data_IF_367143664891
#
_entry.id   IF_367143664891
#
_cell.length_a   1.000
_cell.length_b   1.000
_cell.length_c   1.000
_cell.angle_alpha   90.00
_cell.angle_beta   90.00
_cell.angle_gamma   90.00
#
_symmetry.space_group_name_H-M   'P 1'
#
loop_
_entity.id
_entity.type
_entity.pdbx_description
1 polymer ?
#
# COMPACT_ATOMS: atom_id res chain seq x y z
N UNK A 1 7.81 14.02 -34.86
CA UNK A 1 6.84 14.12 -33.26
C UNK A 1 5.51 14.09 -32.95
N UNK A 2 4.72 15.50 -33.95
CA UNK A 2 3.68 15.48 -33.82
C UNK A 2 2.55 14.10 -34.27
N UNK A 3 3.07 13.51 -35.70
CA UNK A 3 2.14 12.82 -35.96
C UNK A 3 2.40 11.12 -35.16
N UNK A 4 3.50 11.18 -34.36
CA UNK A 4 3.68 10.09 -33.48
C UNK A 4 2.85 10.50 -32.18
N UNK A 5 2.69 11.34 -31.77
CA UNK A 5 1.51 11.79 -30.64
C UNK A 5 0.60 11.76 -31.00
N UNK A 6 0.11 12.26 -31.91
CA UNK A 6 -1.16 11.68 -32.57
C UNK A 6 -2.03 10.35 -32.75
N UNK A 7 -0.81 9.62 -33.17
CA UNK A 7 -0.64 8.32 -32.66
C UNK A 7 -1.09 7.46 -31.75
N UNK A 8 0.23 8.54 -30.71
CA UNK A 8 -0.51 7.66 -29.27
C UNK A 8 -1.87 8.40 -28.64
N UNK A 9 -2.11 9.48 -29.02
CA UNK A 9 -3.32 9.59 -28.12
C UNK A 9 -4.31 9.03 -28.43
N UNK A 10 -4.74 8.54 -30.39
CA UNK A 10 -5.38 7.50 -30.63
C UNK A 10 -5.71 6.66 -30.00
N UNK A 11 -4.47 5.40 -30.49
CA UNK A 11 -4.28 4.59 -29.77
C UNK A 11 -4.51 4.43 -27.96
N UNK A 12 -3.84 4.96 -27.24
CA UNK A 12 -3.98 5.11 -25.79
C UNK A 12 -5.49 5.57 -25.51
N UNK A 13 -5.92 6.73 -26.90
CA UNK A 13 -7.66 7.06 -26.08
C UNK A 13 -8.61 5.66 -26.47
N UNK A 14 -8.54 5.01 -27.47
CA UNK A 14 -9.25 3.86 -27.94
C UNK A 14 -9.30 2.81 -27.00
N UNK A 15 -8.23 2.02 -26.46
CA UNK A 15 -8.31 1.13 -25.27
C UNK A 15 -9.22 2.36 -23.52
N UNK A 16 -8.68 3.23 -23.49
CA UNK A 16 -9.31 4.29 -22.58
C UNK A 16 -11.17 4.16 -22.47
N UNK A 17 -11.33 4.61 -23.59
CA UNK A 17 -12.89 4.17 -24.53
C UNK A 17 -13.20 3.03 -24.17
N UNK A 18 -12.75 1.97 -24.76
CA UNK A 18 -13.40 0.84 -24.35
C UNK A 18 -13.15 0.47 -22.63
N UNK A 19 -12.32 0.68 -22.36
CA UNK A 19 -12.28 0.64 -20.57
C UNK A 19 -13.84 0.99 -20.39
N UNK A 20 -13.88 2.34 -19.85
CA UNK A 20 -14.76 3.02 -19.72
C UNK A 20 -16.48 3.02 -20.12
N UNK A 21 -16.23 2.09 -21.65
CA UNK A 21 -17.66 1.57 -21.90
C UNK A 21 -17.79 0.26 -21.45
N UNK A 22 -16.99 -0.89 -20.93
CA UNK A 22 -17.32 -2.05 -20.18
C UNK A 22 -17.15 -1.91 -18.90
N UNK A 23 -16.31 -0.75 -18.56
CA UNK A 23 -16.63 -0.66 -16.69
C UNK A 23 -18.03 0.21 -16.21
N UNK A 24 -18.29 1.08 -16.84
CA UNK A 24 -19.31 1.97 -16.61
C UNK A 24 -20.40 2.15 -17.14
N UNK A 25 -20.69 1.55 -18.82
CA UNK A 25 -21.50 2.14 -19.78
C UNK A 25 -21.11 3.48 -20.24
N UNK A 26 -19.78 3.76 -20.08
CA UNK A 26 -19.31 5.32 -20.39
C UNK A 26 -20.14 6.77 -19.49
N UNK A 27 -20.15 6.17 -18.35
CA UNK A 27 -20.65 7.00 -17.50
C UNK A 27 -19.12 7.79 -16.24
N UNK A 28 -18.95 8.17 -16.60
CA UNK A 28 -17.97 8.82 -15.50
C UNK A 28 -18.06 10.10 -15.51
N UNK A 29 -17.19 11.10 -14.61
CA UNK A 29 -16.96 12.49 -14.65
C UNK A 29 -16.50 13.27 -15.47
N UNK A 30 -16.52 13.95 -16.03
CA UNK A 30 -15.75 14.39 -16.86
C UNK A 30 -14.18 14.78 -16.68
N UNK A 31 -13.36 14.74 -17.36
CA UNK A 31 -11.36 14.93 -16.90
C UNK A 31 -11.27 15.37 -18.13
N UNK A 32 -10.22 16.25 -17.84
CA UNK A 32 -9.43 17.26 -19.31
C UNK A 32 -8.53 16.16 -19.74
N UNK A 33 -8.38 16.08 -20.98
CA UNK A 33 -6.91 16.07 -21.46
C UNK A 33 -6.25 16.59 -21.84
N UNK A 34 -4.55 16.61 -21.72
CA UNK A 34 -3.75 17.49 -20.94
C UNK A 34 -2.58 17.23 -22.13
N UNK A 35 -1.87 18.16 -22.62
CA UNK A 35 -1.08 17.86 -23.63
C UNK A 35 0.18 17.39 -22.89
N UNK A 36 1.31 16.91 -23.57
CA UNK A 36 2.76 16.71 -23.38
C UNK A 36 3.27 18.55 -22.62
N UNK A 37 3.23 19.04 -23.08
CA UNK A 37 3.96 20.62 -23.05
C UNK A 37 2.87 21.63 -21.85
N UNK A 38 1.89 21.13 -21.91
CA UNK A 38 1.04 21.60 -20.61
C UNK A 38 1.96 20.88 -19.40
N UNK A 39 2.00 19.91 -19.39
CA UNK A 39 2.67 19.12 -17.93
C UNK A 39 4.09 19.18 -17.72
N UNK A 40 4.99 19.45 -18.84
CA UNK A 40 6.31 19.84 -19.14
C UNK A 40 6.33 21.02 -18.19
N UNK A 41 5.43 22.56 -19.23
CA UNK A 41 5.26 23.32 -18.79
C UNK A 41 4.86 23.16 -17.21
N UNK A 42 4.12 22.80 -16.40
CA UNK A 42 3.03 22.84 -15.04
C UNK A 42 4.32 22.56 -13.69
N UNK A 43 5.02 21.62 -14.38
CA UNK A 43 6.49 21.00 -13.77
C UNK A 43 7.43 21.16 -13.74
N UNK A 44 7.54 22.68 -14.50
CA UNK A 44 9.13 22.87 -15.35
C UNK A 44 9.94 21.89 -15.97
N UNK A 45 9.72 21.03 -16.57
CA UNK A 45 9.85 19.56 -16.66
C UNK A 45 10.28 18.75 -16.08
N UNK A 46 9.95 18.15 -14.81
CA UNK A 46 9.71 17.34 -13.84
C UNK A 46 10.92 18.08 -12.96
N UNK A 47 11.44 19.02 -13.11
CA UNK A 47 12.33 19.40 -12.16
C UNK A 47 12.31 19.09 -10.41
N UNK A 48 13.20 18.45 -9.85
CA UNK A 48 13.34 17.75 -9.26
C UNK A 48 12.82 18.66 -7.51
N UNK A 49 12.91 20.14 -8.03
CA UNK A 49 12.27 20.76 -6.54
C UNK A 49 10.39 20.68 -7.06
N UNK A 50 10.10 19.91 -7.60
CA UNK A 50 8.80 19.85 -7.42
C UNK A 50 8.13 18.16 -7.50
N UNK A 51 9.02 17.49 -6.99
CA UNK A 51 8.89 16.16 -6.71
C UNK A 51 8.12 16.25 -4.99
N UNK A 52 7.11 15.53 -5.35
CA UNK A 52 6.17 14.77 -3.77
C UNK A 52 6.30 13.79 -3.43
N UNK A 53 6.65 12.47 -4.03
CA UNK A 53 6.53 11.05 -3.28
C UNK A 53 6.57 10.19 -4.78
N UNK A 54 6.79 9.09 -4.09
CA UNK A 54 6.59 7.96 -5.02
C UNK A 54 5.94 6.79 -4.58
N UNK A 55 5.03 5.80 -5.36
CA UNK A 55 4.38 4.49 -5.43
C UNK A 55 4.83 3.55 -6.52
N UNK A 56 3.87 2.62 -6.02
CA UNK A 56 3.87 1.61 -7.22
C UNK A 56 3.35 1.76 -8.57
N UNK A 57 2.67 3.01 -8.55
CA UNK A 57 2.07 3.56 -9.61
C UNK A 57 2.97 4.23 -10.72
N UNK A 58 3.34 4.83 -9.63
CA UNK A 58 4.91 5.75 -10.31
C UNK A 58 5.44 6.85 -9.44
N UNK A 59 6.07 8.01 -10.50
CA UNK A 59 6.88 9.07 -9.66
C UNK A 59 5.64 10.85 -9.62
N UNK A 60 5.20 11.14 -8.26
CA UNK A 60 4.34 12.05 -8.08
C UNK A 60 5.26 13.40 -7.99
N UNK A 61 4.43 14.15 -9.16
CA UNK A 61 5.85 15.64 -9.02
C UNK A 61 4.40 16.81 -8.75
N UNK A 62 4.54 18.03 -8.05
CA UNK A 62 4.13 19.23 -8.05
C UNK A 62 3.70 19.91 -9.38
N UNK A 63 2.83 20.04 -10.00
CA UNK A 63 2.60 21.12 -11.18
C UNK A 63 2.06 22.62 -10.83
N UNK A 64 2.31 23.58 -11.37
CA UNK A 64 1.09 24.47 -11.68
C UNK A 64 0.75 25.00 -12.72
N UNK A 65 -0.64 24.74 -13.27
CA UNK A 65 -0.86 25.29 -14.47
C UNK A 65 -1.58 26.63 -14.29
N UNK A 66 -2.05 27.47 -15.03
CA UNK A 66 -2.78 28.77 -14.97
C UNK A 66 -2.85 29.34 -13.69
N UNK A 67 -2.18 29.24 -12.57
CA UNK A 67 -2.56 29.34 -11.71
C UNK A 67 -2.99 28.30 -10.61
N UNK A 68 -3.46 26.97 -11.20
CA UNK A 68 -4.05 25.65 -10.20
C UNK A 68 -2.75 24.78 -10.18
N UNK A 69 -2.31 24.55 -8.79
CA UNK A 69 -1.74 23.37 -8.40
C UNK A 69 -2.66 22.04 -8.66
N UNK A 70 -1.57 21.02 -9.08
CA UNK A 70 -1.95 20.07 -10.19
C UNK A 70 -1.18 19.23 -9.21
N UNK A 71 -0.91 17.78 -9.09
CA UNK A 71 -0.18 16.30 -8.73
C UNK A 71 -0.28 15.48 -9.70
N UNK A 72 0.97 15.36 -10.64
CA UNK A 72 1.32 14.71 -11.89
C UNK A 72 2.18 13.69 -11.56
N UNK A 73 1.54 12.73 -11.95
CA UNK A 73 2.04 11.43 -12.02
C UNK A 73 2.47 10.97 -13.15
N UNK A 74 3.85 10.47 -13.31
CA UNK A 74 4.70 9.86 -14.09
C UNK A 74 4.65 8.10 -13.60
N UNK A 75 3.87 7.18 -14.58
CA UNK A 75 3.78 5.86 -14.34
C UNK A 75 5.19 5.81 -14.27
N UNK A 76 5.61 4.48 -13.54
CA UNK A 76 7.48 4.27 -13.62
C UNK A 76 6.84 2.95 -14.42
N UNK A 77 8.04 2.29 -14.80
CA UNK A 77 8.54 1.13 -15.68
C UNK A 77 9.31 0.28 -14.86
N UNK A 78 8.63 0.21 -13.70
CA UNK A 78 9.45 -0.94 -12.81
C UNK A 78 9.98 -2.03 -12.94
N UNK A 79 9.51 -2.94 -14.20
CA UNK A 79 9.59 -4.53 -14.20
C UNK A 79 10.22 -4.18 -15.71
N UNK A 80 11.53 -4.44 -15.78
CA UNK A 80 11.84 -5.53 -17.37
C UNK A 80 11.07 -6.44 -17.73
N UNK A 81 10.18 -7.29 -16.70
CA UNK A 81 9.19 -8.42 -17.45
C UNK A 81 8.05 -7.77 -17.73
N UNK A 82 7.12 -6.41 -17.49
CA UNK A 82 6.31 -6.05 -17.84
C UNK A 82 6.06 -5.85 -19.12
N UNK A 83 5.54 -6.35 -19.94
CA UNK A 83 5.36 -5.39 -20.85
C UNK A 83 4.53 -4.19 -21.14
N UNK A 84 4.90 -2.66 -21.82
CA UNK A 84 4.19 -1.53 -21.92
C UNK A 84 2.82 -2.01 -22.08
N UNK A 85 2.54 -2.95 -22.99
CA UNK A 85 0.72 -2.93 -22.79
C UNK A 85 0.07 -3.34 -21.81
N UNK A 86 0.98 -4.06 -20.36
CA UNK A 86 -0.14 -4.15 -19.27
C UNK A 86 0.32 -3.15 -18.60
N UNK A 87 1.48 -2.28 -18.43
CA UNK A 87 1.35 -1.03 -17.88
C UNK A 87 0.64 -0.17 -18.66
N UNK A 88 -0.05 0.11 -19.64
CA UNK A 88 -0.77 1.11 -20.22
C UNK A 88 -2.53 0.34 -19.69
N UNK A 89 -2.35 -1.03 -20.11
CA UNK A 89 -3.88 -1.45 -19.06
C UNK A 89 -4.09 -1.20 -17.90
N UNK A 90 -2.80 -0.89 -17.08
CA UNK A 90 -3.10 -1.04 -15.57
C UNK A 90 -3.35 0.94 -15.39
N UNK A 91 -2.99 1.51 -16.03
CA UNK A 91 -3.09 3.30 -15.92
C UNK A 91 -4.68 3.28 -16.80
N UNK A 92 -4.55 2.73 -17.82
CA UNK A 92 -6.28 2.70 -18.35
C UNK A 92 -7.04 2.36 -16.99
N UNK A 93 -7.00 1.35 -16.58
CA UNK A 93 -7.77 0.55 -15.48
C UNK A 93 -7.83 1.87 -14.44
N UNK A 94 -6.86 2.50 -13.67
CA UNK A 94 -6.85 3.35 -12.92
C UNK A 94 -7.44 4.77 -13.34
N UNK A 95 -7.40 5.64 -14.60
CA UNK A 95 -8.06 6.30 -15.23
C UNK A 95 -9.65 5.96 -14.85
N UNK A 96 -9.73 5.15 -15.45
CA UNK A 96 -11.29 4.61 -15.23
C UNK A 96 -12.11 4.36 -14.14
N UNK A 97 -11.47 3.77 -13.29
CA UNK A 97 -11.80 3.71 -11.88
C UNK A 97 -12.05 5.37 -11.34
N UNK A 98 -10.84 6.20 -10.92
CA UNK A 98 -10.80 7.06 -10.59
C UNK A 98 -11.89 8.21 -11.16
N UNK A 99 -12.05 8.05 -12.61
CA UNK A 99 -13.07 8.91 -13.34
C UNK A 99 -14.60 8.92 -12.45
N UNK A 100 -14.71 7.43 -12.41
CA UNK A 100 -15.95 7.05 -11.96
C UNK A 100 -16.19 7.70 -10.41
N UNK A 101 -15.24 7.66 -9.35
CA UNK A 101 -14.89 7.81 -8.28
C UNK A 101 -14.69 9.42 -7.60
N UNK A 102 -14.55 10.37 -8.80
CA UNK A 102 -13.95 11.75 -8.65
C UNK A 102 -15.16 12.90 -8.10
N UNK A 103 -15.67 12.67 -7.97
CA UNK A 103 -16.98 13.17 -6.80
C UNK A 103 -17.22 12.92 -5.28
N UNK A 104 -16.46 11.33 -5.14
CA UNK A 104 -16.94 10.94 -3.66
C UNK A 104 -14.93 11.23 -2.79
N UNK A 105 -15.43 12.07 -1.30
CA UNK A 105 -14.91 12.68 -0.78
C UNK A 105 -13.76 12.01 -0.42
N UNK A 106 -13.99 10.90 0.09
CA UNK A 106 -12.40 9.84 -0.13
C UNK A 106 -11.28 9.22 -0.82
N UNK A 107 -11.70 9.56 -2.14
CA UNK A 107 -11.58 9.02 -3.19
C UNK A 107 -10.19 10.72 -3.86
N UNK A 108 -8.52 9.91 -4.13
CA UNK A 108 -8.33 11.24 -4.74
C UNK A 108 -8.76 11.62 -6.11
N UNK A 109 -9.02 12.45 -6.65
CA UNK A 109 -10.23 13.41 -7.45
C UNK A 109 -9.05 13.54 -8.44
N UNK A 110 -9.71 12.38 -9.85
CA UNK A 110 -9.13 12.45 -10.95
C UNK A 110 -9.09 14.16 -11.97
N UNK A 111 -8.05 14.96 -12.35
CA UNK A 111 -8.29 16.15 -13.03
C UNK A 111 -8.27 15.96 -15.04
N UNK A 112 -7.30 14.46 -14.69
CA UNK A 112 -7.74 14.52 -16.35
C UNK A 112 -5.91 13.31 -16.84
N UNK A 113 -5.92 13.23 -17.62
CA UNK A 113 -4.50 12.26 -17.92
C UNK A 113 -3.98 12.86 -19.63
N UNK A 114 -2.67 12.85 -19.61
CA UNK A 114 -2.31 13.10 -21.40
C UNK A 114 -1.90 11.63 -21.89
N UNK A 115 -2.66 11.08 -23.50
CA UNK A 115 -2.29 10.34 -23.89
C UNK A 115 -1.58 10.32 -25.06
N UNK A 116 -0.73 11.75 -24.94
CA UNK A 116 0.19 11.50 -26.48
C UNK A 116 1.44 11.02 -25.80
N UNK A 117 1.51 10.39 -24.85
CA UNK A 117 2.50 9.52 -24.48
C UNK A 117 2.59 8.04 -24.53
N UNK A 118 4.18 7.36 -24.61
CA UNK A 118 4.13 5.75 -24.64
C UNK A 118 3.50 5.59 -23.59
N UNK A 119 3.41 5.38 -22.52
CA UNK A 119 2.30 5.23 -21.16
C UNK A 119 1.71 6.93 -20.99
N UNK A 120 0.36 6.56 -20.80
CA UNK A 120 -0.41 7.96 -20.64
C UNK A 120 0.04 8.52 -19.13
N UNK A 121 -0.17 9.81 -18.93
CA UNK A 121 0.47 10.60 -17.58
C UNK A 121 -0.86 10.71 -17.41
N UNK A 122 -0.85 10.80 -15.67
CA UNK A 122 -2.01 11.40 -15.07
C UNK A 122 -2.10 12.47 -14.02
N UNK A 123 -2.76 13.44 -14.46
CA UNK A 123 -3.41 14.34 -13.39
C UNK A 123 -4.49 14.55 -12.24
N UNK A 124 -3.69 14.53 -10.79
CA UNK A 124 -4.72 14.54 -9.92
C UNK A 124 -4.95 15.79 -9.41
N UNK A 125 -5.95 15.67 -8.52
CA UNK A 125 -6.10 17.47 -7.52
C UNK A 125 -4.47 17.09 -6.38
N UNK A 126 -4.53 18.62 -6.48
CA UNK A 126 -3.12 18.67 -5.13
C UNK A 126 -2.89 17.84 -3.74
N UNK A 127 -2.15 17.31 -3.79
CA UNK A 127 -1.46 16.48 -2.12
C UNK A 127 -0.58 16.96 -2.07
N UNK A 128 -0.64 18.25 -1.30
CA UNK A 128 0.59 19.10 -0.99
C UNK A 128 1.99 18.20 0.22
N UNK A 129 0.48 17.58 1.05
CA UNK A 129 0.80 16.61 2.31
C UNK A 129 1.64 15.30 1.96
N UNK A 130 1.65 15.10 0.74
CA UNK A 130 2.29 13.89 0.70
C UNK A 130 1.77 12.25 0.65
N UNK A 131 2.44 11.48 0.69
CA UNK A 131 1.17 10.08 1.22
C UNK A 131 1.31 10.47 2.80
N UNK A 132 -0.06 9.18 2.95
CA UNK A 132 0.20 8.64 4.57
C UNK A 132 1.49 7.71 4.60
N UNK A 133 1.94 7.11 4.72
CA UNK A 133 3.76 6.66 4.97
C UNK A 133 4.71 7.53 5.00
N UNK A 134 4.97 8.57 4.29
CA UNK A 134 5.72 9.51 4.33
C UNK A 134 5.38 10.07 5.77
N UNK A 135 4.18 10.31 6.57
CA UNK A 135 3.62 11.39 7.18
C UNK A 135 4.45 10.39 9.05
N UNK A 136 3.50 8.64 9.03
CA UNK A 136 3.93 7.90 9.78
C UNK A 136 4.97 7.09 9.76
N UNK A 137 6.18 7.28 8.73
CA UNK A 137 7.74 6.72 9.01
C UNK A 137 8.62 7.77 9.06
N UNK A 138 8.06 8.72 9.57
CA UNK A 138 9.56 10.22 9.44
C UNK A 138 10.72 9.35 10.00
N UNK A 139 11.46 9.62 9.31
CA UNK A 139 13.20 9.22 9.53
C UNK A 139 14.23 10.28 9.68
N UNK A 140 14.36 11.40 10.63
CA UNK A 140 15.12 12.26 11.04
C UNK A 140 14.41 14.05 11.77
N UNK A 141 15.33 14.36 12.04
CA UNK A 141 14.74 15.80 12.66
C UNK A 141 14.34 16.88 12.15
N UNK A 142 13.72 16.40 10.83
CA UNK A 142 13.47 17.37 9.88
C UNK A 142 11.48 17.67 10.37
N UNK A 143 11.22 18.62 11.51
CA UNK A 143 10.10 19.39 11.33
C UNK A 143 8.85 19.43 10.97
N UNK A 144 8.10 17.85 11.24
CA UNK A 144 5.97 17.79 10.47
C UNK A 144 6.12 17.28 12.40
N UNK A 145 5.11 18.03 13.15
CA UNK A 145 4.63 17.13 13.79
C UNK A 145 4.37 16.17 13.68
N UNK A 146 4.37 14.97 15.04
CA UNK A 146 4.01 13.54 15.04
C UNK A 146 2.56 13.65 14.96
N UNK A 147 2.01 12.87 13.67
CA UNK A 147 0.57 12.62 13.64
C UNK A 147 0.15 11.63 14.55
N UNK A 148 -0.61 12.94 15.61
CA UNK A 148 -1.58 12.28 16.10
C UNK A 148 -1.97 10.96 16.71
N UNK A 149 -3.18 10.12 17.67
CA UNK A 149 -3.55 9.57 17.47
C UNK A 149 -5.11 9.78 16.88
N UNK A 150 -5.50 10.69 16.84
CA UNK A 150 -7.01 11.33 16.54
C UNK A 150 -7.05 11.61 15.20
N UNK A 151 -5.83 11.90 14.62
CA UNK A 151 -5.39 11.82 13.01
C UNK A 151 -5.57 10.55 12.40
N UNK A 152 -4.64 9.65 12.98
CA UNK A 152 -4.36 8.31 12.47
C UNK A 152 -5.76 7.90 12.17
N UNK A 153 -6.98 7.81 13.79
CA UNK A 153 -8.03 7.23 13.55
C UNK A 153 -9.26 7.92 12.89
N UNK A 154 -8.91 8.92 12.05
CA UNK A 154 -9.64 9.77 10.74
C UNK A 154 -9.56 9.05 9.98
N UNK A 155 -7.96 8.99 9.84
CA UNK A 155 -7.65 8.53 8.63
C UNK A 155 -8.09 7.18 8.37
N UNK A 156 -7.90 5.89 9.59
CA UNK A 156 -8.46 4.90 9.20
C UNK A 156 -10.52 4.50 9.27
N UNK A 157 -10.75 5.53 9.82
CA UNK A 157 -12.18 5.98 9.13
C UNK A 157 -12.53 6.30 7.72
N UNK A 158 -12.25 7.22 7.61
CA UNK A 158 -12.24 7.50 6.58
C UNK A 158 -11.63 6.67 4.87
N UNK A 159 -10.95 6.20 5.22
CA UNK A 159 -10.45 4.81 4.44
C UNK A 159 -11.28 3.79 4.84
N UNK A 160 -11.81 3.09 5.73
CA UNK A 160 -13.02 2.26 6.21
C UNK A 160 -14.07 2.65 5.17
N UNK A 161 -14.25 3.98 4.82
CA UNK A 161 -15.69 4.61 4.42
C UNK A 161 -15.47 4.25 3.35
N UNK A 162 -14.36 4.53 2.61
CA UNK A 162 -13.68 4.37 1.22
C UNK A 162 -14.09 3.47 0.47
N UNK A 163 -13.69 2.28 1.19
CA UNK A 163 -13.54 0.50 0.89
C UNK A 163 -14.94 0.15 1.22
N UNK A 164 -15.37 0.19 2.17
CA UNK A 164 -16.75 0.03 1.83
C UNK A 164 -17.91 0.63 0.77
N UNK A 165 -17.73 2.21 0.61
CA UNK A 165 -18.44 2.40 -0.44
C UNK A 165 -18.14 1.60 -1.86
N UNK A 166 -16.64 1.34 -2.38
CA UNK A 166 -16.27 0.42 -3.44
C UNK A 166 -17.10 -0.85 -3.61
N UNK A 167 -16.77 -1.82 -2.46
CA UNK A 167 -17.53 -2.87 -1.95
C UNK A 167 -19.17 -2.89 -2.50
N UNK A 168 -19.94 -1.45 -2.15
CA UNK A 168 -21.45 -1.90 -1.44
C UNK A 168 -21.96 -0.84 -2.65
N UNK A 169 -21.25 0.32 -3.33
CA UNK A 169 -22.02 1.35 -4.02
C UNK A 169 -22.53 0.89 -5.03
N UNK A 170 -21.77 -0.24 -6.03
CA UNK A 170 -21.74 -0.51 -7.14
C UNK A 170 -22.70 -1.92 -7.43
N UNK A 171 -22.95 -1.81 -9.01
CA UNK A 171 -23.40 -3.38 -9.06
C UNK A 171 -22.88 -4.34 -8.89
N UNK A 172 -21.73 -4.59 -9.17
CA UNK A 172 -20.40 -5.26 -9.13
C UNK A 172 -19.30 -4.42 -8.05
N UNK A 173 -19.16 -5.04 -7.05
CA UNK A 173 -18.37 -4.91 -5.84
C UNK A 173 -17.13 -4.53 -6.87
N UNK A 174 -15.82 -3.59 -6.31
CA UNK A 174 -14.54 -3.17 -6.60
C UNK A 174 -14.02 -3.40 -5.73
N UNK A 175 -12.87 -4.60 -5.70
CA UNK A 175 -11.70 -4.54 -4.91
C UNK A 175 -10.68 -3.91 -4.89
N UNK A 176 -10.23 -2.90 -4.17
CA UNK A 176 -9.06 -2.52 -4.63
C UNK A 176 -7.60 -3.01 -4.60
N UNK A 177 -7.27 -4.26 -4.02
CA UNK A 177 -6.02 -4.70 -3.92
C UNK A 177 -4.91 -4.07 -4.15
N UNK A 178 -5.12 -2.28 -3.21
CA UNK A 178 -3.76 -1.67 -3.06
C UNK A 178 -3.71 -0.92 -1.70
N UNK A 179 -4.92 -0.71 -1.00
CA UNK A 179 -4.87 -0.91 0.86
C UNK A 179 -3.66 -0.29 1.28
N UNK A 180 -2.83 0.74 1.14
CA UNK A 180 -1.53 0.70 2.43
C UNK A 180 -1.63 2.46 2.26
N UNK A 181 -0.61 2.90 3.30
CA UNK A 181 -0.40 4.51 3.44
C UNK A 181 0.78 4.91 1.82
N UNK A 182 1.20 4.26 1.26
CA UNK A 182 1.85 5.03 0.16
C UNK A 182 0.62 4.94 -1.08
N UNK A 183 -0.80 4.79 -0.95
CA UNK A 183 -1.51 4.69 -1.42
C UNK A 183 -2.60 5.63 -1.31
N UNK A 184 -2.51 6.19 -0.03
CA UNK A 184 -3.60 7.20 0.39
C UNK A 184 -2.34 8.75 0.65
N UNK A 185 -3.48 9.62 0.14
CA UNK A 185 -2.38 10.90 0.40
C UNK A 185 -3.88 12.08 1.03
N UNK A 186 -3.19 12.89 1.66
CA UNK A 186 -3.53 13.70 3.06
C UNK A 186 -3.96 14.98 1.72
N UNK A 187 -5.33 15.39 1.66
CA UNK A 187 -5.84 16.66 0.88
C UNK A 187 -5.13 18.22 1.92
N UNK A 188 -4.94 19.17 1.70
CA UNK A 188 -5.26 20.43 2.22
C UNK A 188 -5.80 20.86 3.51
N UNK A 189 -7.28 20.07 3.43
CA UNK A 189 -7.80 19.61 5.27
C UNK A 189 -7.93 18.78 5.91
N UNK A 190 -6.64 17.73 5.53
CA UNK A 190 -6.05 16.53 5.95
C UNK A 190 -7.25 16.00 6.40
N UNK A 191 -7.68 15.05 4.74
CA UNK A 191 -8.91 14.29 4.16
C UNK A 191 -8.28 13.41 3.61
N UNK A 192 -8.35 12.07 4.27
CA UNK A 192 -7.93 11.11 3.88
C UNK A 192 -8.33 10.43 2.06
N UNK A 193 -7.79 10.46 0.89
CA UNK A 193 -7.67 9.90 -0.14
C UNK A 193 -6.95 8.82 -0.36
N UNK A 194 -8.50 7.90 -1.13
CA UNK A 194 -7.88 6.66 -1.59
C UNK A 194 -7.54 6.57 -2.89
N UNK A 195 -6.19 5.71 -3.26
CA UNK A 195 -5.57 6.67 -4.88
C UNK A 195 -5.19 4.64 -5.18
N UNK A 196 -4.95 4.55 -6.79
CA UNK A 196 -4.01 3.90 -7.28
C UNK A 196 -5.08 2.63 -7.41
N UNK A 197 -5.73 2.72 -8.47
CA UNK A 197 -6.72 2.01 -8.54
C UNK A 197 -6.29 0.80 -9.95
N UNK A 198 -5.03 1.32 -10.74
CA UNK A 198 -4.26 0.11 -11.22
C UNK A 198 -4.73 -1.10 -11.34
N UNK A 199 -4.72 -2.08 -9.93
CA UNK A 199 -4.72 -3.16 -9.84
C UNK A 199 -6.34 -3.77 -9.48
N UNK A 200 -7.09 -2.83 -9.04
CA UNK A 200 -8.77 -3.30 -8.80
C UNK A 200 -9.40 -3.96 -10.07
N UNK A 201 -10.10 -4.81 -9.61
CA UNK A 201 -10.70 -5.28 -10.36
C UNK A 201 -12.58 -5.25 -10.05
N UNK A 202 -13.20 -5.33 -11.12
CA UNK A 202 -14.46 -5.74 -10.73
C UNK A 202 -14.96 -6.83 -10.30
N UNK A 203 -15.98 -7.07 -9.35
CA UNK A 203 -15.90 -9.06 -9.05
C UNK A 203 -17.65 -8.88 -9.22
N UNK A 204 -17.80 -9.76 -9.22
CA UNK A 204 -20.03 -10.24 -8.77
C UNK A 204 -20.00 -10.87 -7.92
N UNK A 205 -21.16 -10.16 -7.18
CA UNK A 205 -21.77 -11.01 -6.06
C UNK A 205 -21.19 -12.18 -5.70
N UNK A 206 -20.56 -12.60 -4.27
CA UNK A 206 -19.87 -13.60 -4.03
C UNK A 206 -18.84 -14.65 -4.60
N UNK A 207 -18.26 -13.82 -5.96
CA UNK A 207 -17.24 -14.06 -7.12
C UNK A 207 -16.11 -14.48 -6.53
N UNK A 208 -15.53 -15.74 -6.56
CA UNK A 208 -14.18 -15.52 -6.32
C UNK A 208 -13.55 -16.33 -7.71
N UNK A 209 -12.34 -14.93 -7.54
CA UNK A 209 -11.43 -14.90 -8.51
C UNK A 209 -10.34 -15.42 -8.39
N UNK A 210 -9.67 -16.37 -9.36
CA UNK A 210 -8.56 -16.97 -9.05
C UNK A 210 -7.42 -16.21 -10.08
N UNK A 211 -5.82 -16.31 -9.75
CA UNK A 211 -5.17 -15.97 -10.68
C UNK A 211 -3.58 -16.45 -10.17
N UNK A 212 -2.84 -17.17 -11.13
CA UNK A 212 -1.67 -17.27 -11.04
C UNK A 212 -0.94 -16.47 -11.03
N UNK A 213 -0.95 -15.22 -10.93
CA UNK A 213 -0.59 -13.96 -10.91
C UNK A 213 -0.40 -13.39 -9.29
N UNK A 214 0.58 -13.51 -8.49
CA UNK A 214 0.57 -12.57 -7.54
C UNK A 214 1.35 -11.25 -7.75
N UNK A 215 0.62 -9.98 -7.38
CA UNK A 215 1.35 -8.90 -7.39
C UNK A 215 0.27 -8.02 -5.96
N UNK A 216 1.45 -7.40 -5.69
CA UNK A 216 0.59 -5.98 -4.82
C UNK A 216 1.70 -6.16 -3.62
N UNK A 217 1.48 -5.26 -2.51
CA UNK A 217 2.68 -4.89 -1.10
C UNK A 217 2.91 -6.24 -0.18
N UNK A 218 3.71 -6.98 0.00
CA UNK A 218 4.04 -7.99 1.08
C UNK A 218 3.82 -6.89 2.19
N UNK A 219 3.27 -8.21 3.10
CA UNK A 219 2.49 -7.83 4.32
C UNK A 219 1.31 -6.95 4.60
N UNK A 220 0.30 -6.45 3.15
CA UNK A 220 -0.97 -6.72 3.11
C UNK A 220 -1.48 -7.85 1.97
N UNK A 221 -0.61 -8.70 1.90
CA UNK A 221 -1.12 -10.01 0.96
C UNK A 221 -1.95 -10.86 2.03
N UNK A 222 -3.49 -10.87 1.59
CA UNK A 222 -3.54 -11.91 2.30
C UNK A 222 -3.16 -13.53 1.79
N UNK A 223 -3.67 -14.60 3.03
CA UNK A 223 -2.73 -15.82 2.85
C UNK A 223 -3.35 -16.65 1.91
N UNK A 224 -4.56 -16.49 1.80
CA UNK A 224 -5.68 -17.15 0.44
C UNK A 224 -5.27 -16.77 -0.34
N UNK A 225 -4.83 -15.24 -1.03
CA UNK A 225 -4.29 -14.98 -2.51
C UNK A 225 -2.84 -15.60 -2.41
N UNK A 226 -2.30 -15.25 -1.42
CA UNK A 226 -0.10 -16.11 -1.56
C UNK A 226 -0.74 -17.54 -1.90
N UNK A 227 -1.48 -18.33 -0.90
CA UNK A 227 -1.37 -19.48 -1.14
C UNK A 227 -2.28 -20.13 -2.54
N UNK A 228 -3.46 -19.98 -2.92
CA UNK A 228 -4.52 -20.01 -3.96
C UNK A 228 -4.74 -18.80 -5.19
N UNK A 229 -4.09 -17.81 -5.04
CA UNK A 229 -4.67 -16.96 -5.95
C UNK A 229 -5.74 -16.42 -5.71
N UNK A 230 -6.49 -16.62 -4.76
CA UNK A 230 -7.99 -16.12 -4.75
C UNK A 230 -7.89 -14.59 -4.14
N UNK A 231 -9.09 -14.01 -4.89
CA UNK A 231 -9.34 -12.84 -4.48
C UNK A 231 -11.06 -12.40 -4.18
N UNK A 232 -11.80 -11.84 -3.81
CA UNK A 232 -12.65 -11.47 -3.44
C UNK A 232 -12.85 -10.25 -2.22
N UNK A 233 -13.90 -9.52 -1.76
CA UNK A 233 -13.63 -8.35 -1.09
C UNK A 233 -12.83 -8.55 -0.01
N UNK A 234 -12.71 -9.77 0.83
CA UNK A 234 -12.20 -9.98 1.71
C UNK A 234 -10.76 -9.56 1.65
N UNK A 235 -9.98 -9.73 0.60
CA UNK A 235 -8.91 -9.33 0.43
C UNK A 235 -8.28 -7.81 1.06
N UNK A 236 -9.17 -6.75 0.51
CA UNK A 236 -9.38 -5.39 0.51
C UNK A 236 -9.31 -5.37 2.56
N UNK A 237 -10.10 -6.59 3.34
CA UNK A 237 -10.66 -6.01 4.26
C UNK A 237 -9.15 -6.65 5.35
N UNK A 238 -7.93 -7.70 4.80
CA UNK A 238 -7.25 -8.10 5.30
C UNK A 238 -6.03 -6.83 5.06
N UNK A 239 -6.19 -6.37 3.82
CA UNK A 239 -5.60 -4.67 3.53
C UNK A 239 -5.56 -3.79 4.71
N UNK A 240 -6.88 -3.78 5.11
CA UNK A 240 -6.93 -2.49 6.16
C UNK A 240 -6.71 -3.14 7.22
N UNK A 241 -6.88 -3.89 7.78
CA UNK A 241 -6.53 -4.47 8.76
C UNK A 241 -4.91 -4.37 9.31
N UNK A 242 -4.40 -4.59 8.03
CA UNK A 242 -2.89 -3.90 8.05
C UNK A 242 -2.50 -2.79 8.55
N UNK A 243 -3.53 -1.99 7.18
CA UNK A 243 -3.65 -0.70 7.39
C UNK A 243 -3.68 -0.33 8.99
N UNK A 244 -4.66 -0.88 9.71
CA UNK A 244 -4.81 -0.41 10.78
C UNK A 244 -4.03 0.05 12.05
N UNK A 245 -3.35 -1.67 11.68
CA UNK A 245 -2.56 -2.10 12.77
C UNK A 245 -0.74 -0.92 12.65
N UNK A 246 -0.09 -0.56 11.17
CA UNK A 246 0.59 0.11 10.72
C UNK A 246 0.47 1.56 11.05
N UNK A 247 -0.44 2.07 11.45
CA UNK A 247 -1.63 3.23 11.83
C UNK A 247 -1.01 3.51 13.32
N UNK A 248 -1.56 2.44 13.83
CA UNK A 248 -1.18 2.74 15.42
C UNK A 248 0.11 2.40 15.78
N UNK A 249 0.88 1.48 15.28
CA UNK A 249 2.05 1.44 15.55
C UNK A 249 3.53 2.35 14.90
N UNK A 250 3.22 2.75 13.66
CA UNK A 250 3.76 3.83 12.99
C UNK A 250 5.16 2.64 12.44
N UNK A 251 4.83 1.38 12.57
CA UNK A 251 5.94 0.12 11.97
C UNK A 251 5.10 -0.24 10.59
N UNK A 252 6.14 -0.98 9.93
CA UNK A 252 5.80 -1.09 8.37
C UNK A 252 5.54 -2.87 8.55
N UNK A 253 5.08 -3.46 8.18
CA UNK A 253 4.61 -4.45 7.85
C UNK A 253 5.93 -5.67 7.41
N UNK A 254 6.48 -4.92 6.96
CA UNK A 254 7.80 -6.06 6.69
C UNK A 254 9.42 -5.46 7.10
N UNK A 255 9.29 -4.58 8.36
CA UNK A 255 10.41 -3.94 8.29
C UNK A 255 10.91 -4.69 9.76
N UNK A 256 10.23 -5.81 10.37
CA UNK A 256 10.97 -6.08 11.74
C UNK A 256 11.86 -7.71 10.94
N UNK A 257 11.96 -7.93 10.15
CA UNK A 257 12.63 -8.71 9.37
C UNK A 257 14.03 -7.85 8.85
N UNK A 258 13.87 -6.96 8.32
CA UNK A 258 14.87 -6.07 7.40
C UNK A 258 16.25 -5.81 8.50
N UNK A 259 16.34 -5.45 9.76
CA UNK A 259 16.78 -5.16 11.01
C UNK A 259 17.78 -6.32 10.88
N UNK A 260 18.10 -7.48 10.55
CA UNK A 260 18.86 -8.61 10.62
C UNK A 260 18.81 -9.53 9.27
N UNK A 261 19.81 -8.79 8.22
CA UNK A 261 20.05 -9.24 6.80
C UNK A 261 20.06 -10.57 6.44
N UNK A 262 20.75 -11.64 7.86
CA UNK A 262 20.73 -12.86 7.64
C UNK A 262 19.72 -13.53 7.86
N UNK A 263 18.23 -13.01 8.92
CA UNK A 263 17.06 -13.70 9.34
C UNK A 263 16.40 -13.88 7.80
N UNK A 264 16.10 -12.73 7.27
CA UNK A 264 15.51 -12.63 5.71
C UNK A 264 15.77 -14.37 4.75
N UNK A 265 17.20 -14.50 4.77
CA UNK A 265 17.39 -15.86 3.94
C UNK A 265 16.85 -16.84 4.72
N UNK A 266 17.56 -17.04 6.54
CA UNK A 266 17.36 -17.64 7.35
C UNK A 266 16.26 -18.27 7.27
N UNK A 267 15.12 -16.96 7.36
CA UNK A 267 13.53 -17.29 7.47
C UNK A 267 12.89 -17.68 6.12
N UNK A 268 13.64 -17.16 5.32
CA UNK A 268 13.04 -17.94 3.42
C UNK A 268 13.43 -19.23 3.52
N UNK A 269 14.39 -20.17 4.34
CA UNK A 269 15.00 -21.47 3.72
C UNK A 269 14.73 -22.21 4.73
N UNK A 270 14.03 -21.78 6.23
CA UNK A 270 13.40 -22.93 6.97
C UNK A 270 12.05 -23.31 7.53
N UNK A 271 11.59 -22.08 6.66
CA UNK A 271 9.70 -22.85 6.42
C UNK A 271 9.66 -23.39 5.22
N UNK A 272 9.50 -24.65 4.81
CA UNK A 272 8.88 -25.18 4.20
C UNK A 272 7.75 -24.86 4.77
N UNK A 273 6.55 -24.06 4.17
CA UNK A 273 5.10 -24.45 4.48
C UNK A 273 4.65 -23.01 4.95
N UNK A 274 5.11 -21.93 5.90
CA UNK A 274 4.65 -20.65 6.55
C UNK A 274 5.06 -19.71 6.04
N UNK A 275 4.84 -18.86 4.73
CA UNK A 275 5.20 -17.58 3.77
C UNK A 275 4.39 -16.58 3.97
N UNK A 276 3.06 -16.49 4.99
CA UNK A 276 2.01 -15.77 4.61
C UNK A 276 2.26 -15.06 6.13
N UNK A 277 3.07 -14.24 7.24
CA UNK A 277 2.72 -14.18 8.27
C UNK A 277 2.94 -12.41 8.24
N UNK A 278 2.14 -11.79 8.40
CA UNK A 278 1.99 -10.15 8.53
C UNK A 278 2.79 -10.00 9.97
N UNK A 279 3.69 -9.64 10.03
CA UNK A 279 4.82 -9.20 11.07
C UNK A 279 4.08 -8.34 12.11
N UNK A 280 3.06 -7.28 11.77
CA UNK A 280 2.66 -6.41 12.59
C UNK A 280 1.59 -7.24 13.27
N UNK A 281 1.03 -8.29 12.70
CA UNK A 281 -0.04 -8.99 13.37
C UNK A 281 0.93 -9.67 14.67
N UNK A 282 1.62 -10.63 14.18
CA UNK A 282 2.81 -11.49 15.81
C UNK A 282 3.13 -10.32 16.49
N UNK A 283 3.86 -9.78 16.24
CA UNK A 283 4.34 -8.34 17.05
C UNK A 283 3.25 -7.95 17.94
N UNK A 284 1.79 -7.28 17.59
CA UNK A 284 0.63 -6.80 18.39
C UNK A 284 0.02 -8.15 19.13
N UNK A 285 0.00 -9.20 19.01
CA UNK A 285 -0.08 -9.89 19.73
C UNK A 285 0.66 -11.10 21.00
N UNK A 286 1.96 -10.96 20.58
CA UNK A 286 3.60 -10.82 21.28
C UNK A 286 3.55 -9.68 22.27
N UNK A 287 2.96 -8.51 22.58
CA UNK A 287 3.34 -7.98 23.17
C UNK A 287 2.31 -7.12 23.92
N UNK A 288 2.35 -6.14 24.77
CA UNK A 288 1.40 -5.50 25.59
C UNK A 288 0.83 -4.02 24.59
N UNK A 289 -0.12 -3.36 24.97
CA UNK A 289 -0.72 -2.14 24.03
C UNK A 289 0.40 -0.88 24.26
N UNK A 290 0.90 -0.93 25.21
CA UNK A 290 1.85 0.00 25.61
C UNK A 290 3.50 -0.09 24.63
N UNK A 291 3.93 -1.01 24.60
CA UNK A 291 4.79 -1.44 23.76
C UNK A 291 4.63 -1.78 22.09
N UNK A 292 3.55 -1.86 21.97
CA UNK A 292 2.88 -2.02 20.47
C UNK A 292 3.36 -0.08 20.35
N UNK A 293 2.47 0.19 20.60
CA UNK A 293 1.65 1.88 20.37
C UNK A 293 2.98 2.43 19.85
N UNK A 294 2.99 3.46 18.76
CA UNK A 294 4.04 4.27 18.23
C UNK A 294 3.91 5.23 19.49
N UNK A 295 4.88 5.47 20.10
CA UNK A 295 5.94 6.21 21.30
C UNK A 295 5.79 7.64 20.86
N UNK A 296 4.86 8.42 19.56
CA UNK A 296 4.43 9.55 19.33
C UNK A 296 2.99 10.01 19.83
N UNK A 297 1.96 8.52 19.79
CA UNK A 297 1.01 8.44 20.43
C UNK A 297 1.21 8.83 21.63
N UNK A 298 1.70 7.72 21.93
CA UNK A 298 1.91 7.84 23.89
C UNK A 298 2.52 8.90 24.44
N UNK A 299 3.52 10.19 23.79
CA UNK A 299 3.53 11.38 23.81
C UNK A 299 2.78 12.03 24.60
N UNK A 300 1.71 12.11 23.85
CA UNK A 300 0.31 13.16 23.88
C UNK A 300 -1.14 12.38 24.30
N UNK A 301 -1.32 10.98 25.30
CA UNK A 301 -1.91 10.21 25.43
C UNK A 301 -2.52 10.11 26.85
N UNK A 302 -3.86 9.93 27.16
CA UNK A 302 -4.32 9.58 28.39
C UNK A 302 -5.28 8.12 28.27
N UNK A 303 -5.71 8.00 29.49
CA UNK A 303 -6.11 6.53 29.70
C UNK A 303 -6.86 6.37 28.77
N UNK A 304 -8.15 7.21 28.76
CA UNK A 304 -9.21 7.01 27.32
C UNK A 304 -9.11 6.48 26.19
N UNK A 305 -7.53 7.64 25.44
CA UNK A 305 -7.26 6.64 24.21
C UNK A 305 -6.44 5.13 24.18
N UNK A 306 -6.06 4.55 25.43
CA UNK A 306 -5.77 3.04 25.71
C UNK A 306 -6.62 2.31 25.29
N UNK A 307 -8.06 2.49 25.77
CA UNK A 307 -8.86 1.90 24.87
C UNK A 307 -9.48 1.88 24.05
N UNK A 308 -9.51 2.69 23.00
CA UNK A 308 -9.35 2.91 21.77
C UNK A 308 -8.25 2.39 20.99
N UNK A 309 -7.04 2.11 21.52
CA UNK A 309 -5.75 1.11 21.14
C UNK A 309 -5.98 -0.03 21.04
N UNK A 310 -6.60 -0.75 22.28
CA UNK A 310 -6.61 -1.78 22.75
C UNK A 310 -8.04 -2.60 21.55
N UNK A 311 -8.75 -1.63 21.57
CA UNK A 311 -10.57 -2.05 20.28
C UNK A 311 -9.55 -2.20 19.00
N UNK A 312 -8.90 -0.77 18.82
CA UNK A 312 -8.91 -0.50 17.22
C UNK A 312 -7.52 -2.15 17.09
N UNK A 313 -6.84 -2.50 18.31
CA UNK A 313 -5.66 -3.80 18.25
C UNK A 313 -7.09 -4.79 17.54
N UNK A 314 -7.80 -5.59 18.51
CA UNK A 314 -8.66 -5.91 17.87
C UNK A 314 -9.70 -6.24 17.13
N UNK A 315 -9.88 -4.86 16.13
CA UNK A 315 -11.39 -5.45 15.10
C UNK A 315 -9.80 -5.63 14.29
N UNK A 316 -8.02 -4.92 14.35
CA UNK A 316 -7.61 -5.35 13.60
C UNK A 316 -7.12 -6.77 13.03
N UNK A 317 -7.58 -7.49 14.42
CA UNK A 317 -6.70 -8.75 13.92
C UNK A 317 -8.26 -9.72 13.77
N UNK A 318 -9.49 -9.28 14.02
CA UNK A 318 -10.48 -9.68 13.28
C UNK A 318 -10.57 -9.35 12.06
N UNK A 319 -9.69 -8.39 11.21
CA UNK A 319 -9.93 -7.93 10.01
C UNK A 319 -8.80 -8.98 9.67
N UNK A 320 -7.33 -9.67 10.17
CA UNK A 320 -6.64 -10.09 9.68
C UNK A 320 -6.48 -11.71 9.95
N UNK A 321 -7.65 -12.38 10.07
CA UNK A 321 -8.13 -13.83 10.54
C UNK A 321 -7.39 -14.05 9.09
N UNK A 322 -7.09 -15.46 8.88
CA UNK A 322 -6.56 -16.60 8.50
C UNK A 322 -7.65 -16.89 7.24
N UNK A 323 -8.95 -17.65 8.18
CA UNK A 323 -10.14 -17.55 7.11
C UNK A 323 -10.44 -16.32 7.13
N UNK A 324 -10.43 -16.10 5.45
CA UNK A 324 -11.91 -15.19 4.61
C UNK A 324 -12.88 -14.83 5.24
N UNK A 325 -13.50 -15.78 5.72
CA UNK A 325 -15.18 -15.90 5.92
C UNK A 325 -15.10 -15.53 7.39
N UNK A 326 -14.27 -15.37 8.53
CA UNK A 326 -14.11 -14.99 9.50
C UNK A 326 -13.94 -13.50 9.62
N UNK A 327 -13.23 -12.82 8.87
CA UNK A 327 -13.14 -11.59 8.65
C UNK A 327 -14.66 -10.48 8.52
N UNK A 328 -14.71 -9.22 9.16
CA UNK A 328 -15.73 -8.67 8.64
C UNK A 328 -15.87 -8.37 7.60
N UNK A 329 -17.59 -7.57 7.32
CA UNK A 329 -17.94 -6.96 5.91
C UNK A 329 -16.72 -5.35 6.36
N UNK A 330 -16.43 -4.75 5.26
CA UNK A 330 -16.19 -3.42 5.62
C UNK A 330 -17.35 -2.31 5.99
N UNK A 331 -18.29 -2.51 5.58
CA UNK A 331 -19.23 -1.50 6.60
C UNK A 331 -18.93 -1.85 7.67
N UNK A 332 -19.21 -3.53 8.36
CA UNK A 332 -19.28 -3.85 10.04
C UNK A 332 -17.83 -2.97 10.46
N UNK A 333 -17.20 -3.30 9.68
CA UNK A 333 -15.45 -2.44 10.18
C UNK A 333 -15.53 -0.88 10.20
N UNK A 334 -16.35 -0.17 9.48
CA UNK A 334 -16.69 1.39 9.31
C UNK A 334 -17.60 1.53 10.91
N UNK A 335 -18.41 0.83 11.14
CA UNK A 335 -19.51 0.86 12.52
C UNK A 335 -18.51 0.78 13.28
N UNK A 336 -17.72 0.07 13.62
CA UNK A 336 -16.85 -0.35 14.84
C UNK A 336 -15.93 0.43 15.01
N UNK A 337 -15.45 1.63 13.72
CA UNK A 337 -14.85 2.76 14.09
C UNK A 337 -15.36 3.90 14.44
N UNK A 338 -16.47 3.60 14.08
CA UNK A 338 -17.47 5.12 14.11
C UNK A 338 -17.47 5.04 16.01
N UNK A 339 -17.74 3.45 16.44
CA UNK A 339 -18.11 3.30 17.96
C UNK A 339 -16.70 3.64 18.64
N UNK A 340 -15.32 3.47 18.20
CA UNK A 340 -14.22 3.47 19.00
C UNK A 340 -13.65 4.89 19.11
N UNK A 341 -14.27 5.76 17.70
CA UNK A 341 -13.89 7.31 17.75
C UNK A 341 -14.95 8.21 18.79
N UNK A 342 -16.16 7.68 18.82
CA UNK A 342 -17.27 8.05 19.62
C UNK A 342 -17.40 7.19 21.25
N UNK A 343 -16.69 6.85 21.83
CA UNK A 343 -16.26 6.21 23.33
C UNK A 343 -16.44 6.74 24.08
N UNK A 344 -15.45 7.98 23.48
CA UNK A 344 -15.49 8.97 24.65
C UNK A 344 -17.00 9.56 25.07
N UNK A 345 -18.12 9.50 24.37
CA UNK A 345 -19.16 9.61 24.63
C UNK A 345 -19.85 8.75 26.02
N UNK A 346 -19.46 7.68 26.23
CA UNK A 346 -20.74 6.73 26.93
C UNK A 346 -19.79 5.19 27.40
N UNK A 347 -19.80 5.46 28.41
CA UNK A 347 -19.17 4.03 28.83
C UNK A 347 -19.39 4.05 30.69
N UNK A 348 -19.90 2.65 30.65
CA UNK A 348 -19.52 1.77 32.20
C UNK A 348 -18.30 0.49 31.58
N UNK A 349 -17.75 0.70 32.21
CA UNK A 349 -16.42 -0.68 31.77
C UNK A 349 -16.66 -1.98 32.31
N UNK A 350 -16.18 -3.02 31.76
CA UNK A 350 -15.66 -4.59 31.65
C UNK A 350 -14.64 -4.61 32.11
N UNK A 351 -14.32 -5.89 32.73
CA UNK A 351 -12.78 -6.02 32.78
C UNK A 351 -12.08 -7.24 31.86
N UNK A 352 -11.09 -7.45 32.00
CA UNK A 352 -10.04 -8.40 31.43
C UNK A 352 -10.27 -9.81 31.79
N UNK A 353 -9.62 -10.53 30.82
CA UNK A 353 -8.69 -12.35 31.15
C UNK A 353 -7.92 -12.74 30.01
N UNK A 354 -6.70 -12.57 30.06
CA UNK A 354 -5.69 -14.00 29.60
C UNK A 354 -5.72 -14.15 27.99
N UNK A 355 -4.33 -13.97 27.79
CA UNK A 355 -3.56 -14.51 27.27
C UNK A 355 -2.31 -15.29 27.88
N UNK A 356 -1.92 -16.22 28.44
CA UNK A 356 -0.45 -16.81 28.98
C UNK A 356 -0.29 -18.26 28.09
N UNK A 357 -0.14 -18.12 26.93
CA UNK A 357 0.88 -19.36 26.52
C UNK A 357 2.02 -18.55 25.36
N UNK A 358 2.73 -18.00 25.53
CA UNK A 358 3.68 -17.22 24.79
C UNK A 358 5.37 -17.13 25.46
N UNK A 359 5.19 -18.00 26.75
CA UNK A 359 6.46 -17.62 27.56
C UNK A 359 7.40 -18.73 27.07
N UNK A 360 6.86 -20.00 27.09
CA UNK A 360 7.70 -21.04 26.64
C UNK A 360 8.54 -21.56 25.63
N UNK A 361 8.15 -20.52 24.41
CA UNK A 361 9.41 -20.51 23.29
C UNK A 361 10.83 -19.78 23.02
N UNK A 362 10.51 -18.70 23.91
CA UNK A 362 11.07 -17.38 24.18
C UNK A 362 13.11 -18.30 25.02
N UNK A 363 12.72 -18.69 25.86
CA UNK A 363 13.96 -19.71 26.59
C UNK A 363 14.97 -20.88 25.98
N UNK A 364 14.27 -21.00 24.95
CA UNK A 364 15.07 -21.96 23.57
C UNK A 364 15.77 -21.01 22.91
N UNK A 365 15.51 -19.77 22.77
CA UNK A 365 16.21 -18.90 22.11
C UNK A 365 17.31 -17.92 22.78
N UNK A 366 17.23 -17.46 23.66
CA UNK A 366 18.33 -17.05 24.41
C UNK A 366 19.51 -17.37 24.98
N UNK A 367 19.03 -19.54 24.99
CA UNK A 367 20.48 -19.94 25.64
C UNK A 367 21.52 -19.85 24.53
N UNK A 368 21.33 -19.78 23.18
CA UNK A 368 22.32 -20.21 22.18
C UNK A 368 23.23 -18.67 21.42
N UNK A 369 23.09 -17.62 22.11
CA UNK A 369 23.71 -16.23 21.30
C UNK A 369 24.71 -15.54 23.04
N UNK A 370 25.33 -16.36 23.73
CA UNK A 370 26.58 -15.71 23.79
C UNK A 370 27.96 -15.70 22.80
N UNK A 371 27.52 -14.86 22.09
CA UNK A 371 29.29 -14.32 21.49
C UNK A 371 29.11 -13.55 20.03
N UNK A 372 30.16 -12.92 20.46
CA UNK A 372 30.32 -11.11 19.84
C UNK A 372 29.99 -11.07 17.91
N UNK A 373 29.98 -9.82 17.85
CA UNK A 373 29.34 -8.95 17.16
C UNK A 373 30.76 -8.55 16.10
N UNK A 374 30.98 -8.78 14.96
CA UNK A 374 31.75 -8.64 14.05
C UNK A 374 30.77 -6.98 12.67
N UNK A 375 31.94 -6.01 13.16
CA UNK A 375 31.83 -4.53 12.44
C UNK A 375 31.45 -4.52 10.80
N UNK A 376 30.01 -3.95 10.25
CA UNK A 376 30.56 -3.83 8.90
C UNK A 376 31.72 -2.87 8.41
N UNK A 377 31.97 -4.17 6.75
CA UNK A 377 33.28 -3.87 6.70
C UNK A 377 32.70 -2.79 4.95
N UNK A 378 33.73 -1.88 4.59
CA UNK A 378 33.34 -1.46 3.17
C UNK A 378 34.09 -2.06 2.34
N UNK A 379 33.86 -1.85 0.85
CA UNK A 379 34.83 -2.80 -0.10
C UNK A 379 34.70 -1.73 -1.14
N UNK A 380 35.74 -2.06 -2.09
CA UNK A 380 36.14 -0.98 -3.24
C UNK A 380 35.70 -1.96 -4.39
N UNK A 381 35.16 -1.09 -5.43
CA UNK A 381 35.12 -1.28 -6.76
C UNK A 381 35.69 -2.64 -7.54
N UNK A 382 36.89 -2.50 -7.35
CA UNK A 382 37.58 -3.72 -7.97
C UNK A 382 37.28 -4.90 -7.18
N UNK A 383 37.11 -5.02 -5.57
CA UNK A 383 36.40 -6.10 -5.26
C UNK A 383 35.09 -6.51 -5.26
N UNK A 384 34.43 -5.91 -5.62
CA UNK A 384 33.37 -6.05 -5.84
C UNK A 384 33.10 -6.85 -7.00
N UNK A 385 33.71 -6.23 -8.40
CA UNK A 385 34.00 -7.12 -9.39
C UNK A 385 34.30 -8.51 -9.18
N UNK A 386 35.07 -8.91 -8.34
CA UNK A 386 35.97 -10.07 -8.20
C UNK A 386 35.10 -10.48 -7.38
N UNK A 387 34.26 -10.28 -6.58
CA UNK A 387 32.96 -11.20 -5.42
C UNK A 387 31.82 -11.74 -6.16
N UNK A 388 31.51 -10.66 -7.45
CA UNK A 388 30.43 -10.64 -8.38
C UNK A 388 30.43 -11.52 -9.66
N UNK A 389 31.77 -11.98 -10.01
CA UNK A 389 32.38 -12.85 -11.30
C UNK A 389 31.94 -11.89 -12.20
N UNK A 390 32.34 -10.15 -12.42
CA UNK A 390 32.15 -9.48 -13.22
C UNK A 390 30.30 -8.79 -13.66
N UNK A 391 30.07 -8.99 -12.15
CA UNK A 391 28.55 -8.12 -12.17
C UNK A 391 27.65 -9.54 -12.53
N UNK A 392 27.95 -11.00 -12.64
CA UNK A 392 27.24 -11.82 -13.67
C UNK A 392 25.75 -11.85 -12.85
N UNK A 393 24.82 -12.40 -13.98
CA UNK A 393 23.17 -12.12 -12.93
C UNK A 393 22.97 -12.70 -12.19
N UNK A 394 23.75 -13.40 -11.66
CA UNK A 394 23.27 -14.28 -10.67
C UNK A 394 23.72 -13.88 -9.32
N UNK A 395 24.48 -13.07 -9.26
CA UNK A 395 24.92 -12.22 -8.26
C UNK A 395 24.58 -10.84 -7.99
N UNK A 396 23.34 -10.52 -7.00
CA UNK A 396 22.87 -9.43 -7.09
C UNK A 396 23.45 -8.59 -5.56
N UNK A 397 23.81 -7.27 -6.24
CA UNK A 397 23.98 -6.44 -4.95
C UNK A 397 22.99 -5.15 -4.77
N UNK A 398 22.66 -5.02 -3.45
CA UNK A 398 21.33 -4.35 -3.09
C UNK A 398 21.90 -3.28 -2.47
N UNK A 399 21.17 -1.90 -2.66
CA UNK A 399 21.30 -0.27 -2.54
C UNK A 399 19.71 -0.13 -2.06
N UNK A 400 19.52 -0.48 -1.09
CA UNK A 400 18.59 0.12 -0.36
C UNK A 400 17.00 0.28 -0.54
N UNK A 401 15.77 -0.10 0.33
CA UNK A 401 15.16 0.17 0.24
C UNK A 401 13.39 -0.22 -0.86
N UNK A 402 13.81 -0.30 -1.99
CA UNK A 402 12.91 -0.69 -2.56
C UNK A 402 12.94 -1.96 -3.56
N UNK A 403 12.05 -3.11 -3.65
CA UNK A 403 11.68 -3.78 -4.65
C UNK A 403 11.45 -5.95 -3.85
N UNK A 404 10.42 -6.02 -4.37
CA UNK A 404 9.63 -7.38 -4.88
C UNK A 404 10.26 -8.53 -5.18
N UNK A 405 10.03 -9.93 -4.56
CA UNK A 405 10.87 -10.98 -5.16
C UNK A 405 10.06 -12.42 -6.07
N UNK A 406 10.40 -12.98 -6.43
CA UNK A 406 10.35 -14.32 -7.51
C UNK A 406 10.43 -15.14 -6.93
N UNK A 407 9.44 -16.69 -7.21
CA UNK A 407 9.96 -17.66 -7.07
C UNK A 407 10.04 -18.33 -8.80
N UNK A 408 11.56 -18.70 -8.97
CA UNK A 408 11.32 -19.42 -10.30
C UNK A 408 10.65 -20.81 -10.29
N UNK A 409 9.54 -21.06 -11.48
CA UNK A 409 8.99 -22.70 -11.24
C UNK A 409 10.00 -23.31 -12.16
N UNK A 410 10.81 -22.83 -12.65
CA UNK A 410 11.54 -24.34 -13.70
C UNK A 410 12.73 -24.89 -12.56
N UNK A 411 12.58 -25.69 -11.68
CA UNK A 411 13.22 -26.84 -10.77
C UNK A 411 12.10 -28.12 -10.94
N UNK A 412 12.26 -28.85 -12.65
CA UNK A 412 12.43 -29.93 -12.49
C UNK A 412 12.99 -30.66 -12.23
N UNK A 413 13.04 -32.01 -11.30
CA UNK A 413 13.87 -32.85 -11.10
C UNK A 413 14.67 -32.91 -12.16
N UNK A 414 16.03 -33.28 -11.33
CA UNK A 414 17.31 -34.58 -12.15
C UNK A 414 17.02 -35.11 -11.07
N UNK A 415 16.66 -36.27 -11.02
CA UNK A 415 17.58 -37.15 -10.54
C UNK A 415 18.83 -37.57 -10.80
N UNK A 416 19.59 -37.79 -10.14
CA UNK A 416 20.45 -38.76 -10.51
C UNK A 416 20.82 -39.22 -8.50
#
# INVERSE_FOLDING_TARGET
MAAERKRLFITNGSLLQEKLISSSNGRYYPFHNFSIEELEKATNNYAPHCFLSYNLLGTWYKGSLDGRVLSICIPRYPNVQASRNQIINEIVNDVAIAAQLSRQRNFLRLIGCCLETPVPLLVYESVKRGNVSEQIHVTGEFHSQPMTWKCRLKIAREIAHAVSYLHTAFSRPIVHRGINPLNIFLDDYNVAKLSNFSQSLYICEDEIIKTDRIIGTLGYLPPEYLEHGEITEKFDVYSFGTLLLELLTGRRPYNLIARRAGYFRFWMNRMEGHFAGNCLKYHVQCHSINEVVDYRILAGGGINEQQQWQAAVELALKCLETSKDKRPAMEEVTKILWQIERSLATFPERHSSVYDDGRIFMEEMIASYEGRCHVLQSFSGEELKKMTNNYHPDYIFCCSNIGIWYKDSKKRRRAR
#
